data_IF_163758504369
#
_entry.id   IF_163758504369
#
_cell.length_a   1.000
_cell.length_b   1.000
_cell.length_c   1.000
_cell.angle_alpha   90.00
_cell.angle_beta   90.00
_cell.angle_gamma   90.00
#
_symmetry.space_group_name_H-M   'P 1'
#
loop_
_entity.id
_entity.type
_entity.pdbx_description
1 polymer ?
#
# COMPACT_ATOMS: atom_id res chain seq x y z
N UNK A 1 -13.49 54.62 -40.55
CA UNK A 1 -14.16 53.46 -39.85
C UNK A 1 -15.07 52.65 -40.20
N UNK A 2 -14.60 51.71 -41.20
CA UNK A 2 -15.60 50.21 -41.14
C UNK A 2 -14.64 49.29 -41.25
N UNK A 3 -14.67 47.73 -41.03
CA UNK A 3 -14.05 46.60 -40.09
C UNK A 3 -13.87 45.71 -42.05
N UNK A 4 -12.90 45.42 -42.15
CA UNK A 4 -12.77 44.01 -43.02
C UNK A 4 -12.05 42.97 -42.10
N UNK A 5 -12.37 41.95 -41.48
CA UNK A 5 -11.87 41.32 -40.86
C UNK A 5 -11.29 40.38 -42.13
N UNK A 6 -10.05 39.67 -41.98
CA UNK A 6 -9.81 38.55 -43.18
C UNK A 6 -9.85 37.10 -42.46
N UNK A 7 -11.23 36.67 -43.26
CA UNK A 7 -11.52 34.76 -42.96
C UNK A 7 -10.26 34.00 -42.70
N UNK A 8 -9.35 34.16 -41.62
CA UNK A 8 -8.16 32.85 -41.44
C UNK A 8 -9.05 31.43 -41.11
N UNK A 9 -9.48 31.06 -42.32
CA UNK A 9 -9.80 29.44 -42.62
C UNK A 9 -8.44 28.46 -41.89
N UNK A 10 -8.97 28.58 -40.77
CA UNK A 10 -7.89 27.18 -39.91
C UNK A 10 -7.72 26.11 -40.78
N UNK A 11 -6.60 26.13 -41.42
CA UNK A 11 -6.92 24.35 -42.19
C UNK A 11 -6.05 23.75 -41.15
N UNK A 12 -6.89 22.61 -40.91
CA UNK A 12 -6.67 21.31 -40.19
C UNK A 12 -5.61 20.39 -40.95
N UNK A 13 -4.44 20.29 -40.33
CA UNK A 13 -2.88 20.09 -40.42
C UNK A 13 -3.16 18.42 -40.97
N UNK A 14 -3.20 17.43 -41.94
CA UNK A 14 -3.21 16.36 -41.84
C UNK A 14 -2.18 15.04 -41.32
N UNK A 15 -3.08 15.05 -40.17
CA UNK A 15 -2.32 13.78 -39.38
C UNK A 15 -1.34 12.91 -39.66
N UNK A 16 0.26 12.86 -40.13
CA UNK A 16 0.47 11.81 -40.88
C UNK A 16 0.50 10.48 -40.47
N UNK A 17 -0.13 9.69 -41.19
CA UNK A 17 -0.44 7.66 -40.73
C UNK A 17 0.96 7.04 -40.97
N UNK A 18 2.01 7.91 -41.40
CA UNK A 18 3.11 7.08 -41.50
C UNK A 18 4.48 7.21 -39.80
N UNK A 19 3.96 8.98 -39.58
CA UNK A 19 4.59 8.89 -38.27
C UNK A 19 4.35 7.95 -37.07
N UNK A 20 2.89 7.91 -36.96
CA UNK A 20 2.30 6.58 -35.86
C UNK A 20 2.61 5.19 -36.38
N UNK A 21 2.69 5.24 -36.95
CA UNK A 21 3.54 3.34 -37.28
C UNK A 21 4.67 3.12 -36.83
N UNK A 22 5.61 4.29 -37.41
CA UNK A 22 7.17 4.15 -36.94
C UNK A 22 7.34 4.06 -35.18
N UNK A 23 6.14 4.93 -34.73
CA UNK A 23 6.70 5.01 -33.09
C UNK A 23 5.61 3.44 -32.38
N UNK A 24 4.58 2.66 -33.00
CA UNK A 24 4.02 1.70 -32.58
C UNK A 24 4.91 0.49 -32.79
N UNK A 25 6.03 1.30 -34.17
CA UNK A 25 6.72 -0.52 -34.17
C UNK A 25 7.65 -0.25 -33.37
N UNK A 26 8.56 1.06 -33.00
CA UNK A 26 9.55 0.92 -31.85
C UNK A 26 8.83 0.65 -30.64
N UNK A 27 8.05 1.19 -30.36
CA UNK A 27 7.16 0.89 -28.92
C UNK A 27 6.93 -0.91 -28.77
N UNK A 28 6.50 -1.46 -30.06
CA UNK A 28 6.54 -2.98 -30.10
C UNK A 28 7.63 -3.74 -29.70
N UNK A 29 8.87 -3.24 -30.85
CA UNK A 29 9.94 -3.56 -30.17
C UNK A 29 11.08 -3.77 -29.37
N UNK A 30 10.32 -2.48 -28.67
CA UNK A 30 10.98 -2.68 -26.92
C UNK A 30 9.84 -2.99 -25.85
N UNK A 31 8.56 -3.34 -26.63
CA UNK A 31 7.90 -4.06 -25.83
C UNK A 31 8.61 -5.45 -25.36
N UNK A 32 9.06 -6.13 -27.43
CA UNK A 32 9.20 -7.19 -27.40
C UNK A 32 10.79 -7.59 -26.84
N UNK A 33 11.54 -7.20 -26.35
CA UNK A 33 12.86 -7.21 -25.94
C UNK A 33 12.63 -7.17 -24.29
N UNK A 34 11.24 -6.52 -23.81
CA UNK A 34 11.17 -6.17 -22.51
C UNK A 34 10.29 -7.59 -22.11
N UNK A 35 9.53 -7.98 -22.59
CA UNK A 35 8.32 -9.14 -22.90
C UNK A 35 9.74 -10.57 -22.83
N UNK A 36 10.39 -10.58 -23.35
CA UNK A 36 11.49 -11.68 -23.42
C UNK A 36 12.43 -11.63 -22.43
N UNK A 37 13.01 -10.70 -21.85
CA UNK A 37 13.73 -10.53 -20.80
C UNK A 37 12.83 -10.69 -19.45
N UNK A 38 11.42 -10.62 -19.35
CA UNK A 38 10.70 -10.80 -18.03
C UNK A 38 10.47 -12.46 -17.89
N UNK A 39 10.02 -12.78 -19.33
CA UNK A 39 9.79 -14.04 -19.60
C UNK A 39 10.80 -15.25 -19.11
N UNK A 40 12.29 -14.85 -19.41
CA UNK A 40 13.44 -15.30 -18.66
C UNK A 40 13.01 -15.72 -17.16
N UNK A 41 13.30 -14.25 -17.08
CA UNK A 41 13.52 -14.43 -15.02
C UNK A 41 12.20 -14.86 -14.38
N UNK A 42 11.16 -14.61 -15.00
CA UNK A 42 9.92 -14.99 -14.72
C UNK A 42 9.74 -16.64 -14.93
N UNK A 43 10.20 -16.99 -15.64
CA UNK A 43 10.17 -18.66 -15.49
C UNK A 43 10.98 -19.35 -14.05
N UNK A 44 12.09 -18.80 -14.14
CA UNK A 44 13.21 -18.94 -13.27
C UNK A 44 13.09 -18.79 -11.83
N UNK A 45 12.04 -17.50 -11.43
CA UNK A 45 11.40 -17.22 -10.69
C UNK A 45 10.22 -17.79 -9.71
N UNK A 46 9.50 -18.46 -11.15
CA UNK A 46 7.93 -19.34 -11.00
C UNK A 46 7.93 -20.73 -10.42
N UNK A 47 9.52 -21.22 -10.68
CA UNK A 47 10.15 -22.43 -9.94
C UNK A 47 9.93 -22.24 -8.67
N UNK A 48 11.02 -21.76 -8.35
CA UNK A 48 11.23 -21.34 -6.88
C UNK A 48 9.91 -21.10 -6.37
N UNK A 49 9.42 -20.24 -6.99
CA UNK A 49 8.24 -19.86 -5.88
C UNK A 49 6.95 -20.67 -5.81
N UNK A 50 6.82 -21.89 -6.81
CA UNK A 50 6.30 -22.74 -6.45
C UNK A 50 6.40 -23.54 -5.61
N UNK A 51 7.81 -24.18 -5.19
CA UNK A 51 8.45 -25.10 -4.50
C UNK A 51 7.85 -24.11 -2.50
N UNK A 52 8.80 -23.08 -2.69
CA UNK A 52 8.13 -22.41 -1.36
C UNK A 52 6.94 -21.82 -1.26
N UNK A 53 5.92 -21.45 -2.20
CA UNK A 53 4.30 -21.75 -1.53
C UNK A 53 3.66 -22.65 -1.36
N UNK A 54 4.19 -23.85 -2.10
CA UNK A 54 3.37 -24.99 -1.51
C UNK A 54 4.04 -25.55 -0.08
N UNK A 55 5.16 -25.78 0.22
CA UNK A 55 6.06 -25.79 1.60
C UNK A 55 5.14 -25.17 2.51
N UNK A 56 4.67 -23.67 2.61
CA UNK A 56 4.15 -22.82 2.89
C UNK A 56 2.86 -22.81 3.07
N UNK A 57 1.92 -23.51 2.17
CA UNK A 57 0.11 -23.08 2.36
C UNK A 57 -0.21 -23.70 3.51
N UNK A 58 0.37 -24.71 3.84
CA UNK A 58 -0.52 -25.57 4.76
C UNK A 58 -0.39 -25.14 6.44
N UNK A 59 0.96 -24.35 6.76
CA UNK A 59 1.39 -23.83 7.67
C UNK A 59 0.52 -22.41 8.52
N UNK A 60 0.45 -21.41 7.25
CA UNK A 60 -0.11 -20.52 7.20
C UNK A 60 -1.77 -20.22 6.91
N UNK A 61 -2.61 -21.68 6.94
CA UNK A 61 -4.05 -21.93 6.95
C UNK A 61 -4.83 -21.04 7.50
N UNK A 62 -4.41 -20.52 9.21
CA UNK A 62 -4.64 -20.22 9.90
C UNK A 62 -4.71 -18.66 9.70
N UNK A 63 -3.90 -17.95 9.62
CA UNK A 63 -3.64 -16.27 9.17
C UNK A 63 -4.59 -16.31 7.89
N UNK A 64 -4.47 -17.01 6.78
CA UNK A 64 -5.75 -16.94 5.68
C UNK A 64 -6.90 -16.97 5.92
N UNK A 65 -7.36 -17.46 7.02
CA UNK A 65 -8.50 -17.92 7.66
C UNK A 65 -8.88 -16.56 8.30
N UNK A 66 -8.36 -15.86 9.12
CA UNK A 66 -8.50 -14.54 9.40
C UNK A 66 -8.32 -13.35 8.93
N UNK A 67 -7.35 -13.36 8.31
CA UNK A 67 -7.31 -12.56 6.75
C UNK A 67 -8.77 -12.33 5.88
N UNK A 68 -8.97 -13.62 5.84
CA UNK A 68 -10.26 -13.41 4.99
C UNK A 68 -11.77 -13.36 5.51
N UNK A 69 -11.87 -13.75 6.88
CA UNK A 69 -12.86 -12.97 7.91
C UNK A 69 -13.11 -11.23 8.34
N UNK A 70 -11.61 -10.85 8.41
CA UNK A 70 -11.27 -9.53 8.29
C UNK A 70 -12.00 -8.69 7.57
N UNK A 71 -11.77 -9.58 6.44
CA UNK A 71 -12.05 -8.47 4.82
C UNK A 71 -13.71 -8.95 4.53
N UNK A 72 -14.24 -10.31 5.11
CA UNK A 72 -15.18 -10.17 4.58
C UNK A 72 -16.10 -9.13 5.66
N UNK A 73 -15.69 -9.13 6.52
CA UNK A 73 -16.60 -8.41 7.63
C UNK A 73 -16.20 -6.51 7.18
N UNK A 74 -15.00 -6.33 6.69
CA UNK A 74 -14.90 -4.64 5.92
C UNK A 74 -15.75 -5.07 4.82
N UNK A 75 -15.98 -5.95 3.83
CA UNK A 75 -16.93 -5.98 2.95
C UNK A 75 -18.11 -5.41 3.38
N UNK A 76 -18.69 -6.10 4.13
CA UNK A 76 -20.11 -6.39 4.63
C UNK A 76 -20.34 -4.93 4.96
N UNK A 77 -19.99 -4.51 5.99
CA UNK A 77 -20.11 -2.99 6.50
C UNK A 77 -19.74 -2.22 5.58
N UNK A 78 -19.22 -1.93 4.63
CA UNK A 78 -18.80 -1.46 3.46
C UNK A 78 -20.24 -1.41 2.39
N UNK A 79 -20.56 -2.05 2.64
CA UNK A 79 -21.77 -2.37 1.80
C UNK A 79 -23.12 -1.76 2.34
N UNK A 80 -23.28 -2.40 3.57
CA UNK A 80 -24.43 -1.45 4.21
C UNK A 80 -24.52 -0.33 4.41
N UNK A 81 -23.03 0.51 4.29
CA UNK A 81 -23.37 2.12 3.74
C UNK A 81 -23.49 2.35 2.78
N UNK A 82 -22.74 1.73 1.71
CA UNK A 82 -23.47 1.98 0.11
C UNK A 82 -25.15 1.37 -0.50
N UNK A 83 -25.20 0.87 0.03
CA UNK A 83 -27.01 0.56 -0.06
C UNK A 83 -27.90 1.70 0.40
N UNK A 84 -27.80 2.53 1.11
CA UNK A 84 -28.06 3.68 1.31
C UNK A 84 -27.97 5.21 0.61
N UNK A 85 -27.46 5.07 -0.32
CA UNK A 85 -26.97 6.53 -1.46
C UNK A 85 -27.59 5.76 -2.82
N UNK A 86 -28.86 6.90 -3.33
CA UNK A 86 -29.50 6.25 -4.64
C UNK A 86 -28.23 6.79 -5.85
N UNK A 87 -27.69 5.76 -6.49
CA UNK A 87 -26.73 6.10 -7.59
C UNK A 87 -27.63 4.93 -8.64
N UNK A 88 -28.43 5.02 -9.09
CA UNK A 88 -28.88 3.76 -10.10
C UNK A 88 -27.75 3.07 -11.25
N UNK A 89 -26.59 4.40 -12.03
CA UNK A 89 -25.96 4.04 -12.39
C UNK A 89 -24.83 2.62 -12.01
N UNK A 90 -24.75 3.32 -10.55
CA UNK A 90 -23.33 2.88 -9.97
C UNK A 90 -24.03 1.22 -9.40
N UNK A 91 -25.60 1.50 -9.13
CA UNK A 91 -26.38 -0.25 -9.11
C UNK A 91 -25.93 -0.60 -10.28
N UNK A 92 -26.30 -0.14 -11.21
CA UNK A 92 -26.02 -1.60 -12.51
C UNK A 92 -24.95 -1.91 -12.59
N UNK A 93 -23.50 -1.25 -12.53
CA UNK A 93 -22.19 -1.61 -12.77
C UNK A 93 -21.98 -2.57 -11.63
N UNK A 94 -22.89 -2.35 -10.33
CA UNK A 94 -22.27 -3.25 -9.10
C UNK A 94 -23.31 -4.43 -9.16
N UNK A 95 -24.08 -4.37 -9.61
CA UNK A 95 -24.58 -5.82 -9.94
C UNK A 95 -24.18 -6.58 -10.90
N UNK A 96 -23.73 -5.81 -12.70
CA UNK A 96 -22.86 -6.73 -13.28
C UNK A 96 -21.69 -7.55 -12.49
N UNK A 97 -21.05 -6.87 -12.09
CA UNK A 97 -19.53 -6.76 -10.96
C UNK A 97 -19.98 -8.07 -9.80
N UNK A 98 -21.01 -8.05 -9.59
CA UNK A 98 -21.57 -9.28 -8.68
C UNK A 98 -22.10 -10.99 -8.88
N UNK A 99 -22.65 -10.29 -10.33
CA UNK A 99 -22.89 -11.74 -10.73
C UNK A 99 -21.66 -12.01 -12.08
N UNK A 100 -20.97 -11.34 -12.09
CA UNK A 100 -19.58 -12.07 -12.59
C UNK A 100 -18.87 -12.55 -11.18
N UNK A 101 -18.55 -11.69 -10.39
CA UNK A 101 -17.88 -12.35 -8.89
C UNK A 101 -18.92 -13.76 -8.36
N UNK A 102 -20.16 -13.94 -8.55
CA UNK A 102 -20.83 -15.16 -8.02
C UNK A 102 -20.51 -16.48 -8.93
N UNK A 103 -20.54 -16.06 -10.36
CA UNK A 103 -19.77 -16.86 -10.97
C UNK A 103 -18.46 -17.41 -10.92
N UNK A 104 -17.78 -16.23 -10.37
CA UNK A 104 -16.57 -16.49 -10.13
C UNK A 104 -16.30 -17.35 -8.97
N UNK A 105 -17.18 -17.07 -7.94
CA UNK A 105 -17.21 -17.59 -6.41
C UNK A 105 -17.38 -19.11 -6.53
N UNK A 106 -18.77 -19.35 -7.55
CA UNK A 106 -18.93 -20.56 -7.74
C UNK A 106 -17.71 -21.50 -8.25
N UNK A 107 -16.60 -20.58 -9.41
CA UNK A 107 -15.37 -21.49 -9.62
C UNK A 107 -15.28 -21.82 -9.07
N UNK A 108 -14.83 -20.98 -8.12
CA UNK A 108 -13.23 -21.38 -6.62
C UNK A 108 -13.65 -22.31 -6.19
N UNK A 109 -14.69 -22.08 -5.57
CA UNK A 109 -14.91 -22.71 -4.16
C UNK A 109 -14.92 -24.51 -4.94
N UNK A 110 -13.83 -25.17 -4.39
CA UNK A 110 -13.94 -26.19 -4.09
C UNK A 110 -12.50 -26.36 -5.16
N UNK A 111 -12.68 -25.86 -6.29
CA UNK A 111 -11.17 -25.83 -7.25
C UNK A 111 -9.48 -26.36 -7.02
N UNK A 112 -9.13 -26.68 -7.62
CA UNK A 112 -7.81 -27.23 -7.31
C UNK A 112 -7.19 -25.92 -7.71
N UNK A 113 -5.57 -25.83 -7.31
CA UNK A 113 -4.29 -24.47 -7.98
C UNK A 113 -4.66 -25.02 -9.89
N UNK A 114 -4.72 -25.95 -10.05
CA UNK A 114 -4.13 -25.93 -11.64
C UNK A 114 -5.31 -25.73 -11.90
N UNK A 115 -6.84 -25.78 -11.56
CA UNK A 115 -7.80 -25.04 -12.23
C UNK A 115 -7.78 -23.64 -12.17
N UNK A 116 -7.43 -23.33 -11.13
CA UNK A 116 -7.21 -21.50 -11.20
C UNK A 116 -6.28 -21.09 -12.00
N UNK A 117 -5.06 -21.98 -12.24
CA UNK A 117 -4.48 -21.44 -12.98
C UNK A 117 -4.21 -21.56 -14.33
N UNK A 118 -5.59 -22.70 -14.77
CA UNK A 118 -6.18 -22.90 -16.07
C UNK A 118 -7.19 -21.52 -16.19
N UNK A 119 -7.99 -20.77 -15.64
CA UNK A 119 -8.81 -19.85 -15.71
C UNK A 119 -8.56 -18.72 -15.65
N UNK A 120 -6.79 -18.83 -14.87
CA UNK A 120 -6.77 -17.12 -15.57
C UNK A 120 -5.95 -17.68 -16.83
N UNK A 121 -5.19 -18.40 -17.51
CA UNK A 121 -5.32 -18.46 -18.89
C UNK A 121 -6.42 -17.82 -19.46
N UNK A 122 -7.21 -18.97 -19.36
CA UNK A 122 -8.54 -18.66 -20.40
C UNK A 122 -9.42 -17.19 -20.11
N UNK A 123 -9.17 -16.10 -19.26
CA UNK A 123 -9.21 -15.14 -18.92
C UNK A 123 -8.23 -14.17 -19.88
N UNK A 124 -6.97 -14.71 -19.51
CA UNK A 124 -5.58 -14.01 -20.47
C UNK A 124 -5.96 -14.11 -22.13
N UNK A 125 -6.50 -15.09 -22.42
CA UNK A 125 -6.94 -14.98 -24.00
C UNK A 125 -8.20 -14.65 -24.06
N UNK A 126 -8.87 -14.92 -23.21
CA UNK A 126 -10.55 -14.35 -23.63
C UNK A 126 -10.78 -12.98 -23.44
N UNK A 127 -10.22 -12.14 -22.62
CA UNK A 127 -10.33 -10.99 -22.22
C UNK A 127 -8.95 -10.27 -21.84
N UNK A 128 -8.24 -10.13 -22.68
CA UNK A 128 -6.56 -9.40 -22.88
C UNK A 128 -6.84 -8.22 -21.74
N UNK A 129 -7.91 -7.42 -21.86
CA UNK A 129 -7.98 -5.70 -21.53
C UNK A 129 -7.82 -6.19 -20.20
N UNK A 130 -8.87 -7.32 -19.35
CA UNK A 130 -9.03 -7.58 -18.36
C UNK A 130 -8.08 -7.71 -17.50
N UNK A 131 -7.24 -8.85 -18.21
CA UNK A 131 -6.14 -9.66 -17.56
C UNK A 131 -5.28 -8.48 -17.53
N UNK A 132 -4.98 -7.59 -18.75
CA UNK A 132 -3.68 -6.35 -18.14
C UNK A 132 -4.16 -5.56 -17.12
N UNK A 133 -5.46 -5.22 -17.02
CA UNK A 133 -5.79 -4.19 -16.20
C UNK A 133 -5.99 -5.04 -14.46
N UNK A 134 -6.61 -6.09 -14.14
CA UNK A 134 -6.11 -6.81 -13.69
C UNK A 134 -4.81 -7.30 -12.91
N UNK A 135 -3.75 -7.33 -14.29
CA UNK A 135 -2.40 -7.61 -13.90
C UNK A 135 -1.90 -6.42 -13.25
N UNK A 136 -2.26 -4.86 -13.52
CA UNK A 136 -1.67 -3.60 -13.20
C UNK A 136 -2.11 -3.49 -11.51
N UNK A 137 -3.38 -3.48 -11.27
CA UNK A 137 -4.22 -3.97 -10.01
C UNK A 137 -3.74 -4.84 -8.78
N UNK A 138 -3.03 -6.21 -9.24
CA UNK A 138 -2.32 -6.82 -8.60
C UNK A 138 -1.08 -6.85 -8.18
N UNK A 139 -0.24 -5.89 -9.28
CA UNK A 139 1.14 -5.46 -9.02
C UNK A 139 1.21 -4.08 -7.88
N UNK A 140 0.34 -3.48 -8.23
CA UNK A 140 0.08 -2.27 -6.99
C UNK A 140 -0.18 -2.67 -5.99
N UNK A 141 -1.24 -4.02 -5.74
CA UNK A 141 -1.67 -4.40 -4.69
C UNK A 141 -0.72 -4.95 -3.88
N UNK A 142 0.39 -6.02 -4.57
CA UNK A 142 1.55 -6.49 -4.13
C UNK A 142 2.81 -5.61 -3.40
N UNK A 143 2.69 -4.69 -4.53
CA UNK A 143 4.02 -3.20 -4.10
C UNK A 143 3.25 -2.76 -2.74
N UNK A 144 2.02 -2.41 -3.07
CA UNK A 144 1.64 -1.66 -1.48
C UNK A 144 1.61 -2.75 -0.60
N UNK A 145 1.40 -3.75 0.09
CA UNK A 145 1.84 -4.51 0.83
C UNK A 145 2.82 -4.97 1.03
N UNK A 146 4.20 -5.45 0.42
CA UNK A 146 5.59 -5.16 0.61
C UNK A 146 5.97 -4.01 1.40
N UNK A 147 5.37 -2.64 1.05
CA UNK A 147 5.92 -1.72 1.47
C UNK A 147 5.10 -1.39 2.85
N UNK A 148 3.75 -2.13 2.85
CA UNK A 148 3.27 -2.38 4.54
C UNK A 148 4.15 -2.91 5.35
N UNK A 149 3.75 -3.99 5.06
CA UNK A 149 4.39 -5.19 5.85
C UNK A 149 5.95 -4.37 6.35
N UNK A 150 6.65 -4.13 5.89
CA UNK A 150 8.18 -3.23 6.18
C UNK A 150 7.72 -2.29 7.10
N UNK A 151 6.89 -1.27 7.43
CA UNK A 151 6.16 -0.74 8.33
C UNK A 151 5.81 -1.48 9.86
N UNK A 152 5.84 -2.39 9.98
CA UNK A 152 5.76 -2.91 11.03
C UNK A 152 7.03 -3.54 11.69
N UNK A 153 7.77 -2.26 11.62
CA UNK A 153 8.90 -2.29 13.16
C UNK A 153 7.93 -1.97 14.11
N UNK A 154 7.28 -3.28 15.25
CA UNK A 154 7.39 -2.61 16.50
C UNK A 154 7.85 -1.32 17.18
N UNK A 155 7.93 0.20 17.28
CA UNK A 155 8.47 0.84 18.27
C UNK A 155 8.69 0.28 19.86
N UNK A 156 9.46 -1.11 19.75
CA UNK A 156 9.83 -1.41 21.44
C UNK A 156 10.74 -0.08 21.80
N UNK A 157 9.87 1.12 22.31
CA UNK A 157 10.48 1.67 23.23
C UNK A 157 10.72 1.48 24.41
N UNK A 158 11.84 1.35 24.27
CA UNK A 158 12.50 0.91 25.71
C UNK A 158 12.27 1.45 26.98
N UNK A 159 11.16 1.24 27.89
CA UNK A 159 10.75 1.71 28.93
C UNK A 159 12.00 1.44 29.52
N UNK A 160 12.54 2.32 29.73
CA UNK A 160 13.98 2.58 30.58
C UNK A 160 13.32 3.28 32.31
N UNK A 161 12.45 2.83 32.75
CA UNK A 161 12.35 3.74 33.85
C UNK A 161 13.50 4.03 34.51
N UNK A 162 12.87 5.24 35.11
CA UNK A 162 13.67 5.60 37.11
C UNK A 162 14.39 6.95 35.97
N UNK A 163 14.17 8.05 36.64
CA UNK A 163 14.39 9.26 37.81
C UNK A 163 15.58 10.13 37.01
N UNK A 164 15.54 11.21 37.73
CA UNK A 164 14.63 12.22 37.36
C UNK A 164 15.36 13.76 37.49
N UNK A 165 14.57 14.77 37.00
CA UNK A 165 14.81 15.92 37.72
C UNK A 165 16.05 16.61 37.96
N UNK A 166 16.81 17.27 37.05
CA UNK A 166 17.72 18.26 36.46
C UNK A 166 17.37 18.89 35.36
N UNK A 167 17.43 20.17 34.79
CA UNK A 167 17.83 21.05 35.25
C UNK A 167 16.70 22.59 35.49
N UNK A 168 17.20 23.61 36.21
CA UNK A 168 16.25 24.62 36.29
C UNK A 168 17.21 25.75 36.40
N UNK A 169 18.05 26.27 35.13
CA UNK A 169 18.75 27.42 35.11
C UNK A 169 18.25 28.32 33.65
N UNK A 170 17.24 28.42 34.26
CA UNK A 170 16.34 29.83 33.81
C UNK A 170 17.16 30.99 33.56
N UNK A 171 18.34 31.34 32.74
CA UNK A 171 19.09 32.40 32.30
C UNK A 171 18.66 34.04 32.38
N UNK A 172 18.64 34.44 33.85
CA UNK A 172 18.00 35.62 33.76
C UNK A 172 18.32 36.41 34.61
N UNK A 173 18.97 37.72 33.92
CA UNK A 173 18.53 39.55 34.90
C UNK A 173 19.60 39.41 36.10
N UNK A 174 20.63 40.16 35.34
CA UNK A 174 21.55 40.50 36.39
C UNK A 174 21.38 41.74 37.85
N UNK A 175 21.60 41.48 38.89
CA UNK A 175 21.78 42.35 40.24
C UNK A 175 22.41 41.33 41.15
N UNK A 176 23.16 41.41 42.07
CA UNK A 176 23.92 42.91 42.33
C UNK A 176 23.50 43.32 43.94
N UNK A 177 24.27 42.14 44.89
CA UNK A 177 23.95 42.37 46.18
C UNK A 177 24.58 41.42 46.64
N UNK A 178 26.35 41.55 47.18
CA UNK A 178 26.88 42.01 48.42
C UNK A 178 26.54 42.16 49.37
N UNK A 179 25.96 40.91 49.86
CA UNK A 179 26.32 40.41 51.60
C UNK A 179 27.24 39.86 52.05
N UNK A 180 28.10 39.58 52.96
CA UNK A 180 28.23 38.30 54.09
C UNK A 180 28.94 39.30 55.35
N UNK A 181 28.51 38.50 56.95
CA UNK A 181 28.96 37.65 57.26
C UNK A 181 28.16 36.41 57.97
N UNK A 182 28.39 35.36 58.25
CA UNK A 182 29.32 34.85 59.20
C UNK A 182 28.84 35.29 60.83
N UNK A 183 28.63 34.27 61.70
CA UNK A 183 28.41 33.98 62.66
C UNK A 183 26.55 33.66 63.09
N UNK A 184 26.35 33.04 64.21
CA UNK A 184 26.59 32.08 65.00
C UNK A 184 25.89 31.11 64.76
N UNK A 185 25.64 30.01 65.60
CA UNK A 185 26.61 29.13 66.93
C UNK A 185 26.51 28.11 66.84
N UNK A 186 27.43 26.80 67.21
CA UNK A 186 27.40 25.34 67.03
C UNK A 186 26.57 24.66 68.27
N UNK A 187 25.78 23.79 67.74
CA UNK A 187 24.97 23.01 69.01
C UNK A 187 25.38 21.76 68.75
N UNK A 188 26.00 21.29 70.32
CA UNK A 188 26.57 19.93 69.70
C UNK A 188 25.66 19.36 71.50
N UNK A 189 24.66 18.30 70.90
CA UNK A 189 24.29 17.07 71.44
C UNK A 189 24.21 16.10 70.63
N UNK A 190 25.53 15.18 71.09
CA UNK A 190 25.42 14.05 72.55
C UNK A 190 24.68 13.41 72.31
N UNK A 191 24.84 12.31 71.59
CA UNK A 191 23.88 10.62 71.43
C UNK A 191 24.72 9.49 70.83
N UNK A 192 24.83 8.69 71.62
CA UNK A 192 25.10 7.57 71.78
C UNK A 192 25.46 6.99 73.37
N UNK A 193 25.20 6.56 73.93
CA UNK A 193 25.19 6.80 75.29
C UNK A 193 25.31 4.65 75.15
N UNK A 194 26.56 3.59 75.66
CA UNK A 194 27.00 2.40 75.54
C UNK A 194 26.05 1.63 76.58
N UNK A 195 26.02 0.88 76.97
CA UNK A 195 25.54 -0.20 77.44
C UNK A 195 25.31 -0.12 79.28
#
# INVERSE_FOLDING_TARGET
MSSIYPESGAGSAPSDPNASRGQVEQAREKLGDAAEAVRGEAAHFAERARDQVVEKVEDNKAAVSDALTSFADAIRTAGEQLGAQDQTFAAQLAGQAADGLQSFSRTIAGKSPEAMLQAARDLGRDNPTAFIAGSVLAGIAIGRFARSSAHHQPDTTPTTASSPAQDLTQTSLAAGDDRSPINDEPDAEVQDGRS
#
